data_IF_539339608919
#
_entry.id   IF_539339608919
#
_cell.length_a   1.000
_cell.length_b   1.000
_cell.length_c   1.000
_cell.angle_alpha   90.00
_cell.angle_beta   90.00
_cell.angle_gamma   90.00
#
_symmetry.space_group_name_H-M   'P 1'
#
loop_
_entity.id
_entity.type
_entity.pdbx_description
1 polymer ?
#
# COMPACT_ATOMS: atom_id res chain seq x y z
N UNK A 1 -6.22 16.98 -29.06
CA UNK A 1 -4.77 16.62 -28.15
C UNK A 1 -4.01 15.69 -28.67
N UNK A 2 -3.00 15.84 -28.27
CA UNK A 2 -1.62 14.81 -28.03
C UNK A 2 -2.20 13.63 -26.97
N UNK A 3 -1.58 12.51 -26.76
CA UNK A 3 -1.81 11.65 -25.57
C UNK A 3 -1.40 12.25 -24.47
N UNK A 4 0.17 12.82 -24.32
CA UNK A 4 0.00 13.28 -23.47
C UNK A 4 -0.22 14.64 -22.45
N UNK A 5 -1.24 15.44 -23.48
CA UNK A 5 -2.80 16.46 -23.32
C UNK A 5 -3.41 16.22 -22.56
N UNK A 6 -3.97 14.70 -23.48
CA UNK A 6 -4.86 13.61 -22.75
C UNK A 6 -4.49 13.20 -20.98
N UNK A 7 -3.46 12.85 -21.15
CA UNK A 7 -3.11 12.27 -19.80
C UNK A 7 -2.82 13.41 -18.26
N UNK A 8 -2.33 14.42 -19.38
CA UNK A 8 -2.23 15.81 -17.95
C UNK A 8 -3.61 16.26 -17.95
N UNK A 9 -4.69 16.48 -18.76
CA UNK A 9 -5.95 16.78 -18.43
C UNK A 9 -7.02 15.31 -17.33
N UNK A 10 -6.32 14.26 -17.83
CA UNK A 10 -6.60 13.53 -16.10
C UNK A 10 -5.99 13.48 -15.49
N UNK A 11 -4.88 13.85 -15.29
CA UNK A 11 -3.88 13.90 -14.00
C UNK A 11 -4.52 14.85 -13.19
N UNK A 12 -4.84 15.98 -13.93
CA UNK A 12 -5.30 17.40 -12.95
C UNK A 12 -6.83 17.00 -12.51
N UNK A 13 -7.67 16.38 -13.28
CA UNK A 13 -9.15 16.47 -12.90
C UNK A 13 -9.68 15.11 -12.23
N UNK A 14 -8.49 14.01 -12.57
CA UNK A 14 -9.06 12.53 -11.49
C UNK A 14 -9.11 12.63 -9.96
N UNK A 15 -10.25 12.43 -9.29
CA UNK A 15 -10.49 12.43 -8.23
C UNK A 15 -10.77 10.99 -8.10
N UNK A 16 -10.34 9.81 -7.29
CA UNK A 16 -10.38 9.03 -6.63
C UNK A 16 -10.58 8.57 -5.16
N UNK A 17 -12.05 9.07 -4.38
CA UNK A 17 -11.94 8.73 -3.21
C UNK A 17 -11.19 7.43 -2.31
N UNK A 18 -10.49 7.41 -1.08
CA UNK A 18 -10.45 6.79 -0.34
C UNK A 18 -12.11 6.59 0.32
N UNK A 19 -12.70 5.60 -0.13
CA UNK A 19 -14.26 5.22 0.50
C UNK A 19 -14.25 4.08 1.38
N UNK A 20 -13.50 3.46 1.27
CA UNK A 20 -12.76 1.84 2.11
C UNK A 20 -12.56 2.26 3.33
N UNK A 21 -13.58 1.10 4.11
CA UNK A 21 -12.60 1.58 6.12
C UNK A 21 -11.98 0.35 6.14
N UNK A 22 -10.70 0.26 6.19
CA UNK A 22 -10.16 -1.16 6.80
C UNK A 22 -10.26 -0.85 8.27
N UNK A 23 -11.33 -1.43 9.41
CA UNK A 23 -11.04 -1.62 10.57
C UNK A 23 -10.32 -2.52 11.99
N UNK A 24 -9.54 -3.29 10.50
CA UNK A 24 -8.48 -3.61 11.36
C UNK A 24 -7.55 -2.61 11.57
N UNK A 25 -7.04 -2.19 10.56
CA UNK A 25 -6.12 -1.21 10.42
C UNK A 25 -6.46 0.08 10.70
N UNK A 26 -7.45 0.55 10.90
CA UNK A 26 -8.33 2.08 11.13
C UNK A 26 -7.67 3.14 10.14
N UNK A 27 -7.78 2.55 8.99
CA UNK A 27 -7.22 3.63 7.77
C UNK A 27 -8.83 3.55 6.63
N UNK A 28 -8.80 4.65 5.83
CA UNK A 28 -9.66 4.90 4.70
C UNK A 28 -8.62 4.48 3.43
N UNK A 29 -9.07 3.90 2.65
CA UNK A 29 -8.15 3.31 1.49
C UNK A 29 -9.18 3.17 0.13
N UNK A 30 -8.59 3.30 -0.92
CA UNK A 30 -9.17 2.78 -1.77
C UNK A 30 -8.45 1.95 -2.70
N UNK A 31 -9.30 0.69 -3.10
CA UNK A 31 -8.39 -0.24 -3.90
C UNK A 31 -8.58 0.21 -5.01
N UNK A 32 -7.81 -0.80 -6.45
CA UNK A 32 -7.34 -0.67 -7.50
C UNK A 32 -8.80 -0.97 -8.01
N UNK A 33 -9.71 -1.11 -7.69
CA UNK A 33 -11.52 -1.17 -8.53
C UNK A 33 -11.71 -0.04 -8.63
N UNK A 34 -11.62 0.39 -7.52
CA UNK A 34 -12.31 2.41 -7.38
C UNK A 34 -11.58 3.03 -8.69
N UNK A 35 -10.12 2.90 -8.54
CA UNK A 35 -9.73 3.74 -9.72
C UNK A 35 -9.40 3.39 -10.63
N UNK A 36 -9.72 1.79 -11.42
CA UNK A 36 -10.36 1.81 -12.72
C UNK A 36 -11.90 2.32 -13.23
N UNK A 37 -12.56 2.24 -12.59
CA UNK A 37 -14.35 2.74 -12.19
C UNK A 37 -14.34 3.94 -12.60
N UNK A 38 -13.10 5.29 -11.92
CA UNK A 38 -13.54 6.63 -11.91
C UNK A 38 -12.68 6.71 -13.17
N UNK A 39 -11.79 5.85 -13.74
CA UNK A 39 -11.12 6.24 -14.92
C UNK A 39 -11.73 6.04 -16.00
N UNK A 40 -13.57 5.48 -15.98
CA UNK A 40 -14.07 5.19 -17.16
C UNK A 40 -14.09 6.66 -18.08
N UNK A 41 -15.51 7.30 -17.08
CA UNK A 41 -15.71 8.75 -17.80
C UNK A 41 -14.62 9.02 -18.67
N UNK A 42 -13.28 9.48 -18.01
CA UNK A 42 -12.15 9.85 -18.96
C UNK A 42 -11.47 9.07 -20.20
N UNK A 43 -11.88 8.02 -19.88
CA UNK A 43 -11.70 7.27 -21.17
C UNK A 43 -12.02 6.99 -22.24
N UNK A 44 -13.88 7.75 -22.58
CA UNK A 44 -15.02 8.08 -23.09
C UNK A 44 -14.79 9.05 -24.05
N UNK A 45 -14.26 10.29 -22.92
CA UNK A 45 -14.72 11.62 -22.80
C UNK A 45 -13.48 11.96 -23.57
N UNK A 46 -12.21 11.56 -23.45
CA UNK A 46 -10.76 11.96 -24.06
C UNK A 46 -10.47 10.78 -25.87
N UNK A 47 -11.72 10.16 -25.58
CA UNK A 47 -11.44 8.65 -27.15
C UNK A 47 -10.01 8.29 -26.47
N UNK A 48 -9.71 7.65 -25.39
CA UNK A 48 -8.73 6.96 -25.00
C UNK A 48 -8.98 5.36 -24.48
N UNK A 49 -8.39 4.45 -24.51
CA UNK A 49 -8.07 3.58 -24.29
C UNK A 49 -7.24 2.59 -23.18
N UNK A 50 -8.08 2.08 -21.85
CA UNK A 50 -6.77 1.67 -20.88
C UNK A 50 -6.21 0.71 -20.96
N UNK A 51 -5.36 0.13 -20.78
CA UNK A 51 -5.01 -1.13 -20.54
C UNK A 51 -4.01 -1.80 -19.72
N UNK A 52 -4.16 -2.96 -18.40
CA UNK A 52 -2.95 -3.13 -17.10
C UNK A 52 -2.77 -4.21 -17.98
N UNK A 53 -1.23 -4.55 -18.23
CA UNK A 53 -0.26 -5.53 -18.32
C UNK A 53 0.28 -6.16 -17.51
N UNK A 54 0.19 -7.37 -17.18
CA UNK A 54 0.63 -7.96 -15.67
C UNK A 54 1.81 -9.01 -15.70
N UNK A 55 2.66 -9.27 -15.71
CA UNK A 55 4.15 -9.95 -15.97
C UNK A 55 5.06 -10.58 -14.77
N UNK A 56 5.12 -11.81 -14.73
CA UNK A 56 6.17 -12.52 -13.77
C UNK A 56 7.48 -12.14 -14.32
N UNK A 57 8.45 -11.36 -13.38
CA UNK A 57 9.56 -11.09 -13.95
C UNK A 57 10.44 -11.14 -13.03
N UNK A 58 10.18 -12.66 -11.71
CA UNK A 58 11.18 -13.05 -11.00
C UNK A 58 10.34 -14.06 -10.54
N UNK A 59 10.71 -15.41 -10.31
CA UNK A 59 9.92 -16.64 -9.91
C UNK A 59 10.92 -17.06 -8.72
N UNK A 60 11.81 -16.63 -7.99
CA UNK A 60 12.43 -16.78 -6.73
C UNK A 60 12.95 -15.66 -6.21
N UNK A 61 13.09 -14.74 -5.36
CA UNK A 61 11.06 -14.68 -5.07
C UNK A 61 10.11 -14.25 -6.12
N UNK A 62 9.08 -14.65 -5.87
CA UNK A 62 8.42 -13.69 -7.03
C UNK A 62 7.91 -12.31 -7.48
N UNK A 63 8.27 -11.96 -8.29
CA UNK A 63 7.84 -10.58 -8.50
C UNK A 63 6.83 -10.21 -9.75
N UNK A 64 6.17 -9.42 -9.57
CA UNK A 64 4.99 -8.76 -10.26
C UNK A 64 5.07 -7.36 -10.79
N UNK A 65 5.72 -7.48 -12.25
CA UNK A 65 5.13 -6.24 -12.73
C UNK A 65 4.22 -6.00 -13.19
N UNK A 66 3.78 -4.84 -12.92
CA UNK A 66 1.96 -4.16 -12.87
C UNK A 66 2.63 -2.73 -14.26
N UNK A 67 2.16 -2.91 -15.45
CA UNK A 67 2.33 -1.71 -16.37
C UNK A 67 0.74 -1.46 -16.54
N UNK A 68 0.30 -0.01 -16.13
CA UNK A 68 -0.81 0.91 -16.27
C UNK A 68 -0.47 1.47 -17.84
N UNK A 69 -1.38 1.47 -18.80
CA UNK A 69 -0.91 2.02 -20.15
C UNK A 69 -2.19 2.38 -20.35
N UNK A 70 -2.19 4.11 -21.06
CA UNK A 70 -3.22 4.57 -21.70
C UNK A 70 -2.46 5.08 -23.46
N UNK A 71 -3.58 4.30 -24.01
CA UNK A 71 -3.47 4.63 -25.57
C UNK A 71 -4.48 5.60 -26.36
N UNK A 72 -3.95 6.43 -27.20
CA UNK A 72 -4.81 7.29 -27.78
C UNK A 72 -5.48 6.24 -29.10
N UNK A 73 -6.41 6.83 -29.13
CA UNK A 73 -7.35 6.04 -30.39
C UNK A 73 -7.87 4.78 -30.24
N UNK A 74 -8.33 4.12 -31.35
CA UNK A 74 -8.33 2.49 -31.40
C UNK A 74 -7.03 1.78 -31.71
N UNK A 75 -7.23 1.41 -31.28
CA UNK A 75 -5.42 0.07 -31.09
C UNK A 75 -6.05 -0.30 -32.47
N UNK A 76 -5.15 0.05 -33.75
CA UNK A 76 -4.64 -0.41 -34.70
C UNK A 76 -3.80 -1.80 -34.15
N UNK A 77 -3.96 -3.08 -34.78
CA UNK A 77 -3.02 -3.81 -35.11
C UNK A 77 -1.99 -3.45 -35.64
N UNK A 78 -0.67 -4.19 -34.54
CA UNK A 78 0.56 -3.59 -34.70
C UNK A 78 1.54 -1.70 -35.05
N UNK A 79 0.33 -0.56 -34.39
CA UNK A 79 0.95 0.44 -33.91
C UNK A 79 1.17 0.39 -32.84
N UNK A 80 1.51 -0.52 -31.32
CA UNK A 80 1.25 -0.13 -30.02
C UNK A 80 1.98 0.82 -29.67
N UNK A 81 3.18 1.80 -29.88
CA UNK A 81 3.82 2.26 -28.97
C UNK A 81 4.19 3.54 -29.74
N UNK A 82 3.79 4.59 -31.32
CA UNK A 82 3.91 5.19 -31.38
C UNK A 82 2.62 6.10 -30.37
N UNK A 83 2.07 6.09 -29.37
CA UNK A 83 0.57 7.22 -29.17
C UNK A 83 0.25 6.53 -27.90
N UNK A 84 1.29 5.82 -27.29
CA UNK A 84 0.58 5.18 -25.58
C UNK A 84 1.69 5.88 -24.57
N UNK A 85 1.38 6.02 -23.70
CA UNK A 85 1.85 6.79 -22.41
C UNK A 85 1.42 5.44 -21.35
N UNK A 86 2.91 4.67 -20.36
CA UNK A 86 2.70 4.38 -18.98
C UNK A 86 3.49 4.52 -18.11
N UNK A 87 3.05 3.87 -17.53
CA UNK A 87 3.72 3.86 -16.23
C UNK A 87 3.60 2.51 -15.29
N UNK A 88 5.30 2.20 -14.26
CA UNK A 88 5.11 0.92 -14.22
C UNK A 88 5.10 0.47 -12.53
N UNK A 89 4.58 -0.39 -12.03
CA UNK A 89 4.81 -0.97 -10.33
C UNK A 89 5.58 -2.30 -10.53
N UNK A 90 6.37 -2.97 -9.47
CA UNK A 90 6.84 -3.95 -9.23
C UNK A 90 6.81 -3.97 -7.73
N UNK A 91 5.51 -5.47 -7.56
CA UNK A 91 5.53 -5.73 -6.37
C UNK A 91 6.26 -7.43 -6.27
N UNK A 92 6.52 -7.59 -5.02
CA UNK A 92 6.60 -8.96 -4.27
C UNK A 92 5.35 -9.89 -4.27
N UNK A 93 5.27 -10.96 -4.35
CA UNK A 93 4.59 -11.63 -3.74
C UNK A 93 5.06 -12.27 -3.19
N UNK A 94 4.15 -12.31 -1.92
CA UNK A 94 4.23 -13.19 -0.29
C UNK A 94 3.88 -14.14 -0.40
N UNK A 95 4.27 -15.17 -0.36
CA UNK A 95 4.78 -17.11 -0.47
C UNK A 95 4.48 -17.51 1.33
N UNK A 96 4.74 -16.39 2.61
CA UNK A 96 4.51 -16.97 3.33
C UNK A 96 3.31 -16.64 4.30
N UNK A 97 2.47 -15.25 3.58
CA UNK A 97 1.09 -14.97 3.96
C UNK A 97 0.02 -16.20 4.38
N UNK A 98 0.30 -16.36 6.00
CA UNK A 98 -0.48 -16.98 6.96
C UNK A 98 -2.12 -16.93 6.33
N UNK A 99 -2.69 -18.05 5.86
CA UNK A 99 -4.13 -17.95 5.54
C UNK A 99 -4.59 -17.96 4.41
N UNK A 100 -3.25 -17.19 3.88
CA UNK A 100 -4.19 -17.21 1.90
C UNK A 100 -3.13 -18.62 0.87
N UNK A 101 -4.59 -18.88 0.16
CA UNK A 101 -3.51 -20.01 -0.73
C UNK A 101 -2.89 -19.05 -1.84
N UNK A 102 -1.83 -20.22 -2.58
CA UNK A 102 -0.96 -19.48 -3.40
C UNK A 102 -1.85 -18.58 -4.47
N UNK A 103 -3.06 -18.63 -4.82
CA UNK A 103 -4.46 -17.53 -6.38
C UNK A 103 -4.55 -16.47 -5.37
N UNK A 104 -4.79 -16.72 -4.03
CA UNK A 104 -4.77 -15.13 -3.08
C UNK A 104 -4.12 -14.38 -3.17
N UNK A 105 -2.25 -15.17 -2.86
CA UNK A 105 -1.39 -14.17 -2.58
C UNK A 105 -1.16 -13.57 -3.93
N UNK A 106 -1.19 -14.22 -5.45
CA UNK A 106 -0.69 -13.69 -6.55
C UNK A 106 -2.01 -12.20 -7.05
N UNK A 107 -3.42 -13.03 -6.23
CA UNK A 107 -4.47 -11.95 -6.50
C UNK A 107 -4.46 -10.73 -5.88
N UNK A 108 -3.34 -10.64 -4.44
CA UNK A 108 -3.29 -9.62 -3.43
C UNK A 108 -2.34 -8.66 -4.37
N UNK A 109 -1.02 -9.55 -4.72
CA UNK A 109 0.04 -8.64 -5.80
C UNK A 109 -0.88 -8.36 -6.85
N UNK A 110 -1.57 -8.72 -7.42
CA UNK A 110 -2.11 -8.08 -8.65
C UNK A 110 -2.97 -6.97 -8.09
N UNK A 111 -3.26 -6.59 -7.33
CA UNK A 111 -3.98 -5.74 -6.89
C UNK A 111 -3.38 -4.39 -6.56
N UNK A 112 -2.41 -4.64 -5.35
CA UNK A 112 -1.85 -3.65 -4.84
C UNK A 112 -0.67 -3.30 -6.62
N UNK A 113 -0.16 -4.06 -7.23
CA UNK A 113 0.51 -3.59 -8.25
C UNK A 113 -0.48 -2.71 -9.34
N UNK A 114 -1.72 -2.98 -9.89
CA UNK A 114 -2.87 -2.37 -10.47
C UNK A 114 -2.90 -1.09 -9.52
N UNK A 115 -2.92 -0.76 -8.35
CA UNK A 115 -3.25 0.44 -7.59
C UNK A 115 -2.01 1.41 -8.09
N UNK A 116 -0.76 0.66 -7.21
CA UNK A 116 0.43 1.14 -7.61
C UNK A 116 0.63 1.98 -9.30
N UNK A 117 0.77 1.06 -10.02
CA UNK A 117 0.48 1.00 -11.59
C UNK A 117 -0.26 2.91 -11.96
N UNK A 118 -1.56 2.70 -11.55
CA UNK A 118 -2.16 3.48 -11.90
C UNK A 118 -2.24 5.02 -11.36
N UNK A 119 -1.73 4.43 -9.82
CA UNK A 119 -1.31 6.06 -8.95
C UNK A 119 -0.07 6.30 -9.63
N UNK A 120 1.00 5.84 -10.21
CA UNK A 120 2.05 6.58 -10.97
C UNK A 120 1.80 7.04 -12.27
N UNK A 121 0.55 6.62 -13.05
CA UNK A 121 0.30 6.87 -14.17
C UNK A 121 -0.58 8.30 -13.96
N UNK A 122 -1.80 8.51 -13.02
CA UNK A 122 -2.51 9.57 -12.98
C UNK A 122 -1.95 10.20 -11.59
N UNK A 123 -0.98 10.26 -11.10
CA UNK A 123 -0.05 11.12 -10.26
C UNK A 123 -1.02 11.17 -8.97
N UNK A 124 -1.53 10.25 -8.60
CA UNK A 124 -2.87 10.11 -7.43
C UNK A 124 -1.71 9.73 -6.36
N UNK A 125 -2.11 11.42 -5.57
CA UNK A 125 -0.61 11.63 -4.28
C UNK A 125 -1.99 11.99 -2.99
N UNK A 126 -2.21 11.16 -2.58
CA UNK A 126 -2.82 11.18 -1.22
C UNK A 126 -2.54 9.52 -0.34
N UNK A 127 -0.80 9.01 -0.79
CA UNK A 127 -0.69 7.91 0.18
C UNK A 127 -0.02 8.99 1.30
N UNK A 128 -0.67 8.47 2.54
CA UNK A 128 0.05 8.77 3.71
C UNK A 128 1.26 8.20 3.18
N UNK A 129 2.45 9.00 3.55
CA UNK A 129 3.84 8.77 3.60
C UNK A 129 3.96 7.34 4.29
N UNK A 130 4.50 5.91 4.26
CA UNK A 130 4.39 5.11 4.82
C UNK A 130 5.29 5.77 5.93
N UNK A 131 6.92 6.57 5.71
CA UNK A 131 7.40 6.74 6.77
C UNK A 131 7.22 7.96 7.54
N UNK A 132 5.95 8.73 7.31
CA UNK A 132 5.34 9.60 8.22
C UNK A 132 4.78 8.42 9.34
N UNK A 133 4.09 6.98 9.55
CA UNK A 133 4.08 6.70 10.19
C UNK A 133 4.68 5.31 10.77
N UNK A 134 6.25 5.51 10.22
CA UNK A 134 7.19 4.88 10.84
C UNK A 134 7.68 5.56 12.24
N UNK A 135 7.65 4.54 13.42
CA UNK A 135 7.93 4.62 14.57
C UNK A 135 9.19 3.73 15.11
N UNK A 136 9.83 3.64 14.37
CA UNK A 136 11.27 3.17 13.94
C UNK A 136 12.29 4.52 14.16
N UNK A 137 12.71 3.87 15.73
CA UNK A 137 13.43 5.48 15.84
C UNK A 137 12.99 6.13 16.89
N UNK A 138 11.13 6.12 17.22
CA UNK A 138 10.65 7.40 18.21
C UNK A 138 11.29 6.97 19.61
N UNK A 139 11.70 7.86 20.42
CA UNK A 139 12.04 7.08 21.62
C UNK A 139 10.89 6.88 22.34
N UNK A 140 11.09 5.69 22.76
CA UNK A 140 10.02 5.20 23.77
C UNK A 140 9.44 5.66 24.64
N UNK A 141 8.39 6.09 24.77
CA UNK A 141 7.24 7.11 25.72
C UNK A 141 7.75 6.23 27.57
N UNK A 142 7.83 7.41 28.15
CA UNK A 142 8.11 7.04 29.63
C UNK A 142 6.82 5.57 30.04
N UNK A 143 6.84 5.77 30.73
CA UNK A 143 5.85 4.64 31.61
C UNK A 143 4.68 5.62 32.56
N UNK A 144 3.48 5.63 32.43
CA UNK A 144 3.17 6.23 33.26
C UNK A 144 2.77 5.53 34.73
N UNK A 145 2.10 6.24 35.77
CA UNK A 145 1.53 5.36 36.93
C UNK A 145 0.54 4.42 36.51
N UNK A 146 -0.52 4.57 35.99
CA UNK A 146 -1.56 3.85 35.48
C UNK A 146 -1.05 2.59 34.79
N UNK A 147 -0.49 2.99 33.40
CA UNK A 147 0.53 1.51 32.90
C UNK A 147 1.48 0.59 34.00
N UNK A 148 2.47 1.57 34.73
CA UNK A 148 2.72 0.68 35.42
C UNK A 148 2.77 -0.39 36.41
N UNK A 149 1.05 0.14 37.02
CA UNK A 149 0.26 -1.01 37.92
C UNK A 149 -0.40 -1.74 37.07
N UNK A 150 -0.16 -1.40 35.46
CA UNK A 150 -0.78 -2.61 34.68
C UNK A 150 0.41 -3.73 34.25
N UNK A 151 1.54 -2.88 33.88
CA UNK A 151 3.00 -3.81 33.79
C UNK A 151 3.19 -4.85 34.74
N UNK A 152 3.08 -4.45 35.92
CA UNK A 152 3.29 -5.32 37.71
C UNK A 152 2.90 -6.23 37.10
N UNK A 153 1.28 -6.02 37.42
CA UNK A 153 0.25 -7.16 37.65
C UNK A 153 0.59 -8.54 36.04
N UNK A 154 0.80 -7.64 34.99
CA UNK A 154 1.02 -8.80 33.88
C UNK A 154 2.20 -9.54 33.78
N UNK A 155 3.60 -8.43 34.41
CA UNK A 155 4.77 -9.59 35.04
C UNK A 155 4.36 -10.41 35.99
N UNK A 156 3.47 -10.57 37.10
CA UNK A 156 3.25 -11.10 38.04
C UNK A 156 2.26 -12.67 37.38
N UNK A 157 1.65 -12.32 36.58
CA UNK A 157 0.87 -12.98 35.99
C UNK A 157 2.03 -14.08 34.96
N UNK A 158 2.74 -14.30 34.53
CA UNK A 158 4.07 -15.17 33.86
C UNK A 158 4.57 -14.30 32.37
N UNK A 159 3.75 -12.90 32.72
CA UNK A 159 4.59 -11.93 31.15
C UNK A 159 5.99 -11.89 31.37
N UNK A 160 6.60 -11.79 30.07
CA UNK A 160 7.89 -10.96 30.36
C UNK A 160 8.12 -9.96 30.23
N UNK A 161 9.01 -9.23 30.87
CA UNK A 161 9.92 -8.09 31.27
C UNK A 161 9.71 -7.25 29.86
N UNK A 162 10.52 -8.34 28.53
CA UNK A 162 10.94 -7.80 27.23
C UNK A 162 9.96 -6.71 26.56
N UNK A 163 8.42 -7.73 27.36
CA UNK A 163 7.57 -7.72 26.40
C UNK A 163 6.81 -5.37 26.64
N UNK A 164 7.42 -5.02 27.93
CA UNK A 164 7.33 -4.19 28.63
C UNK A 164 8.14 -3.24 28.09
N UNK A 165 9.65 -3.66 28.27
CA UNK A 165 10.69 -3.08 27.63
C UNK A 165 10.48 -2.39 26.07
N UNK A 166 9.81 -3.41 25.44
CA UNK A 166 9.92 -3.41 23.83
C UNK A 166 8.58 -1.84 23.74
N UNK A 167 7.62 -1.45 24.36
CA UNK A 167 6.53 -0.98 23.98
C UNK A 167 7.30 0.51 25.41
N UNK A 168 7.65 0.79 26.64
CA UNK A 168 7.67 1.82 27.07
C UNK A 168 9.15 2.29 27.46
N UNK A 169 10.07 3.22 27.74
CA UNK A 169 10.94 3.26 28.18
C UNK A 169 10.63 3.38 29.69
N UNK A 170 11.55 2.74 30.29
CA UNK A 170 11.72 2.22 31.93
C UNK A 170 13.04 2.92 32.74
N UNK A 171 12.89 3.59 34.18
CA UNK A 171 14.18 3.93 34.57
C UNK A 171 14.84 2.06 35.20
N UNK A 172 16.15 2.50 35.20
CA UNK A 172 16.86 1.38 35.89
C UNK A 172 16.21 0.72 36.92
N UNK A 173 15.71 1.09 37.84
CA UNK A 173 15.07 1.13 38.85
C UNK A 173 13.91 0.10 38.87
N UNK A 174 12.81 0.50 37.93
CA UNK A 174 11.37 -0.55 37.67
C UNK A 174 11.82 -1.19 36.80
N UNK A 175 13.20 -1.11 36.01
CA UNK A 175 13.60 -2.43 35.32
C UNK A 175 13.74 -3.64 36.48
N UNK A 176 14.63 -3.41 37.60
CA UNK A 176 14.73 -3.68 38.65
C UNK A 176 13.92 -4.54 39.27
N UNK A 177 12.95 -3.50 39.67
CA UNK A 177 11.67 -4.20 40.36
C UNK A 177 10.62 -5.13 39.32
N UNK A 178 10.35 -4.54 38.06
CA UNK A 178 9.58 -5.96 37.33
C UNK A 178 10.55 -7.24 37.28
N UNK A 179 11.92 -7.33 36.80
CA UNK A 179 12.51 -8.65 37.18
C UNK A 179 12.70 -9.53 38.98
N UNK A 180 12.04 -8.44 39.83
CA UNK A 180 12.22 -8.64 41.38
C UNK A 180 10.70 -9.84 41.03
N UNK A 181 10.00 -9.38 40.40
CA UNK A 181 8.29 -9.81 40.74
C UNK A 181 8.50 -11.15 39.76
#
# INVERSE_FOLDING_TARGET
MTIYQKLSKIQQEFKSKKSRYNSFCKYYFRSAEDILEATKPFLKELDVTGRIKEELINFDPPVLQVTAVLTDGKLEAGTDDAKSVNAVAIVGVDLDQKGMQMPQRYGAASSYGKKYALGNLFLIDDTQDADATNTHGKAKTAITNSQWDKAKKYVKSGGKVDAIKSKYSLTQAQETELQSL
#
